data_IF_739779087992
#
_entry.id   IF_739779087992
#
_cell.length_a   1.000
_cell.length_b   1.000
_cell.length_c   1.000
_cell.angle_alpha   90.00
_cell.angle_beta   90.00
_cell.angle_gamma   90.00
#
_symmetry.space_group_name_H-M   'P 1'
#
loop_
_entity.id
_entity.type
_entity.pdbx_description
1 polymer ?
#
# COMPACT_ATOMS: atom_id res chain seq x y z
N UNK A 1 -7.61 -1.69 -17.71
CA UNK A 1 -8.34 -0.47 -16.54
C UNK A 1 -9.64 -1.35 -15.55
N UNK A 2 -9.43 -1.51 -14.88
CA UNK A 2 -10.91 -1.44 -14.13
C UNK A 2 -11.52 -0.18 -13.32
N UNK A 3 -12.75 -0.05 -13.54
CA UNK A 3 -13.14 1.28 -12.86
C UNK A 3 -12.63 1.48 -11.54
N UNK A 4 -13.12 2.61 -10.82
CA UNK A 4 -13.52 2.82 -9.66
C UNK A 4 -14.11 1.49 -8.51
N UNK A 5 -15.17 1.29 -8.76
CA UNK A 5 -15.70 0.32 -8.62
C UNK A 5 -16.41 0.07 -7.37
N UNK A 6 -17.00 -0.74 -6.29
CA UNK A 6 -17.13 -0.65 -4.60
C UNK A 6 -16.14 -1.02 -4.19
N UNK A 7 -15.02 -0.74 -4.24
CA UNK A 7 -13.94 -1.15 -3.10
C UNK A 7 -13.76 -0.50 -1.94
N UNK A 8 -14.07 1.02 -2.41
CA UNK A 8 -14.00 1.90 -1.26
C UNK A 8 -14.89 1.86 -0.38
N UNK A 9 -16.45 1.40 -0.74
CA UNK A 9 -17.30 0.97 0.26
C UNK A 9 -17.21 -0.10 0.89
N UNK A 10 -16.79 -1.10 0.12
CA UNK A 10 -16.50 -2.25 0.80
C UNK A 10 -15.25 -2.01 2.27
N UNK A 11 -14.21 -0.94 2.08
CA UNK A 11 -12.90 -1.17 2.85
C UNK A 11 -13.84 -0.24 3.74
N UNK A 12 -14.95 1.08 3.80
CA UNK A 12 -15.47 1.36 4.85
C UNK A 12 -16.29 0.88 5.53
N UNK A 13 -17.25 0.21 4.95
CA UNK A 13 -18.24 -0.77 5.42
C UNK A 13 -17.20 -1.86 6.62
N UNK A 14 -15.89 -2.45 5.64
CA UNK A 14 -15.08 -3.09 7.35
C UNK A 14 -15.04 -2.49 8.54
N UNK A 15 -14.27 -1.10 8.03
CA UNK A 15 -13.97 -0.23 8.71
C UNK A 15 -14.82 0.33 10.02
N UNK A 16 -16.39 0.18 9.42
CA UNK A 16 -17.63 0.65 10.77
C UNK A 16 -17.41 -0.41 11.50
N UNK A 17 -17.13 -2.40 11.24
CA UNK A 17 -17.44 -3.01 11.87
C UNK A 17 -16.50 -3.06 13.05
N UNK A 18 -17.10 -3.82 14.59
CA UNK A 18 -15.94 -3.29 15.71
C UNK A 18 -14.89 -4.87 15.38
N UNK A 19 -15.18 -5.53 14.27
CA UNK A 19 -14.11 -6.89 14.03
C UNK A 19 -13.43 -6.99 12.48
N UNK A 20 -13.88 -5.81 11.81
CA UNK A 20 -13.84 -5.81 10.33
C UNK A 20 -12.31 -5.42 10.09
N UNK A 21 -12.27 -5.97 8.50
CA UNK A 21 -11.24 -5.54 7.97
C UNK A 21 -10.97 -5.20 6.95
N UNK A 22 -10.23 -4.38 6.32
CA UNK A 22 -10.03 -4.12 4.75
C UNK A 22 -8.90 -4.81 4.35
N UNK A 23 -8.67 -5.72 3.37
CA UNK A 23 -7.52 -6.31 3.31
C UNK A 23 -7.51 -6.71 1.56
N UNK A 24 -6.21 -5.41 1.44
CA UNK A 24 -5.72 -5.42 -0.32
C UNK A 24 -4.46 -6.34 -0.50
N UNK A 25 -5.22 -7.53 -1.09
CA UNK A 25 -3.70 -8.39 -1.65
C UNK A 25 -3.26 -7.77 -3.14
N UNK A 26 -2.07 -7.57 -3.23
CA UNK A 26 -1.67 -8.41 -3.89
C UNK A 26 -0.12 -8.19 -4.59
N UNK A 27 0.44 -8.84 -5.47
CA UNK A 27 1.68 -9.45 -5.84
C UNK A 27 2.82 -8.53 -5.75
N UNK A 28 4.03 -8.80 -4.91
CA UNK A 28 4.72 -7.58 -4.88
C UNK A 28 5.17 -6.65 -5.93
N UNK A 29 5.36 -7.60 -7.21
CA UNK A 29 6.11 -7.39 -8.51
C UNK A 29 5.43 -7.31 -9.42
N UNK A 30 5.09 -6.46 -10.69
CA UNK A 30 4.45 -6.43 -12.03
C UNK A 30 4.66 -7.54 -12.51
N UNK A 31 4.73 -8.10 -13.58
CA UNK A 31 4.89 -9.26 -14.82
C UNK A 31 5.73 -8.90 -15.14
N UNK A 32 6.36 -7.55 -14.96
CA UNK A 32 7.65 -7.74 -15.74
C UNK A 32 8.65 -6.85 -14.61
N UNK A 33 8.67 -7.76 -13.58
CA UNK A 33 9.76 -7.50 -12.25
C UNK A 33 9.74 -6.64 -11.87
N UNK A 34 9.07 -5.25 -11.55
CA UNK A 34 8.78 -4.20 -11.71
C UNK A 34 8.11 -4.13 -10.36
N UNK A 35 8.35 -3.28 -8.95
CA UNK A 35 7.65 -3.01 -7.88
C UNK A 35 6.31 -2.45 -8.01
N UNK A 36 5.19 -3.26 -7.04
CA UNK A 36 4.21 -2.55 -7.38
C UNK A 36 3.76 -1.72 -6.05
N UNK A 37 4.97 -1.66 -4.80
CA UNK A 37 4.83 -0.99 -3.64
C UNK A 37 5.78 0.58 -4.43
N UNK A 38 5.55 1.67 -4.24
CA UNK A 38 6.12 2.90 -4.65
C UNK A 38 6.08 4.10 -3.65
N UNK A 39 7.35 4.75 -3.87
CA UNK A 39 7.22 5.62 -2.48
C UNK A 39 6.27 7.01 -3.06
N UNK A 40 6.14 7.47 -4.49
CA UNK A 40 5.16 8.34 -4.80
C UNK A 40 4.37 7.54 -6.25
N UNK A 41 3.92 8.51 -6.44
CA UNK A 41 2.69 7.73 -7.42
C UNK A 41 3.08 8.99 -9.02
N UNK A 42 3.01 8.07 -10.19
CA UNK A 42 3.17 9.20 -11.53
C UNK A 42 2.15 10.55 -11.46
N UNK A 43 2.53 11.47 -11.90
CA UNK A 43 1.81 12.29 -12.06
C UNK A 43 0.56 11.81 -12.94
N UNK A 44 -0.55 12.46 -12.72
CA UNK A 44 -1.94 12.24 -12.60
C UNK A 44 -2.76 10.87 -12.85
N UNK A 45 -2.11 9.74 -11.85
CA UNK A 45 -2.21 8.63 -11.55
C UNK A 45 -3.43 8.70 -10.46
N UNK A 46 -5.00 8.56 -11.25
CA UNK A 46 -6.40 8.38 -10.43
C UNK A 46 -5.87 7.33 -9.01
N UNK A 47 -6.10 8.40 -7.75
CA UNK A 47 -6.19 7.10 -6.61
C UNK A 47 -7.91 6.86 -6.39
N UNK A 48 -8.01 5.92 -5.79
CA UNK A 48 -9.00 5.27 -5.80
C UNK A 48 -9.46 4.84 -3.90
N UNK A 49 -8.36 4.18 -3.65
CA UNK A 49 -8.76 4.33 -1.91
C UNK A 49 -7.29 5.86 -1.29
N UNK A 50 -8.20 6.33 -0.55
CA UNK A 50 -7.10 7.59 -0.29
C UNK A 50 -6.21 6.74 1.20
N UNK A 51 -5.61 7.66 1.49
CA UNK A 51 -4.75 7.34 2.94
C UNK A 51 -5.23 7.43 4.00
N UNK A 52 -6.47 8.30 4.05
CA UNK A 52 -7.43 8.12 5.00
C UNK A 52 -8.16 6.80 5.67
N UNK A 53 -8.59 6.30 4.95
CA UNK A 53 -9.31 4.67 4.77
C UNK A 53 -8.03 4.13 5.11
N UNK A 54 -8.49 3.39 6.29
CA UNK A 54 -7.41 2.25 6.74
C UNK A 54 -7.43 0.94 6.19
N UNK A 55 -6.24 0.33 5.83
CA UNK A 55 -6.32 -0.84 4.84
C UNK A 55 -5.06 -1.69 5.62
N UNK A 56 -5.41 -2.82 5.38
CA UNK A 56 -4.10 -3.84 5.73
C UNK A 56 -3.63 -4.65 4.19
N UNK A 57 -2.14 -4.16 4.01
CA UNK A 57 -2.28 -4.77 3.12
C UNK A 57 -1.11 -6.10 2.52
N UNK A 58 -1.29 -6.93 1.60
CA UNK A 58 -0.96 -8.18 1.92
C UNK A 58 -0.13 -8.59 0.80
N UNK A 59 1.15 -8.89 0.37
CA UNK A 59 1.91 -9.40 -0.39
C UNK A 59 2.39 -11.11 -0.44
N UNK A 60 3.41 -11.59 -1.21
CA UNK A 60 4.10 -12.92 -1.11
C UNK A 60 4.83 -12.85 0.15
N UNK A 61 5.79 -11.34 0.63
CA UNK A 61 6.46 -11.86 1.22
C UNK A 61 6.32 -11.12 2.72
N UNK A 62 4.77 -10.68 3.09
CA UNK A 62 4.06 -10.59 4.37
C UNK A 62 2.84 -9.58 4.69
N UNK A 63 2.76 -9.13 5.39
CA UNK A 63 1.84 -8.01 5.79
C UNK A 63 2.04 -7.01 6.66
N UNK A 64 1.20 -5.84 5.69
CA UNK A 64 1.73 -4.73 6.34
C UNK A 64 -0.09 -4.20 6.71
N UNK A 65 -0.44 -4.11 8.22
CA UNK A 65 -1.57 -3.18 8.53
C UNK A 65 -1.17 -1.79 8.98
N UNK A 66 -1.76 -1.26 8.14
CA UNK A 66 -1.68 0.54 7.94
C UNK A 66 -2.65 1.10 8.72
N UNK A 67 -3.31 0.42 9.77
CA UNK A 67 -4.60 1.17 10.60
C UNK A 67 -3.57 2.30 12.19
N UNK A 68 -3.82 2.79 11.65
CA UNK A 68 -3.24 3.99 13.18
C UNK A 68 -2.02 4.41 13.14
N UNK A 69 -0.99 3.85 11.91
CA UNK A 69 0.45 4.30 11.76
C UNK A 69 0.72 5.57 11.35
N UNK A 70 1.35 6.20 11.38
CA UNK A 70 2.06 7.56 10.73
C UNK A 70 2.28 7.37 9.61
N UNK A 71 2.49 8.77 8.68
CA UNK A 71 3.46 8.55 7.56
C UNK A 71 4.54 7.30 7.19
N UNK A 72 5.18 7.85 7.97
CA UNK A 72 6.22 7.13 7.84
C UNK A 72 6.82 5.88 8.56
N UNK A 73 5.97 5.26 9.57
CA UNK A 73 5.79 3.79 9.84
C UNK A 73 4.94 3.14 8.43
N UNK A 74 4.13 4.22 7.98
CA UNK A 74 3.50 2.90 6.74
C UNK A 74 4.77 2.77 5.63
N UNK A 75 5.15 3.50 5.59
CA UNK A 75 6.69 3.31 4.48
C UNK A 75 7.13 2.60 4.97
N UNK A 76 8.04 2.09 5.93
CA UNK A 76 8.56 1.45 6.62
C UNK A 76 7.75 0.31 6.64
N UNK A 77 6.57 -0.19 7.09
CA UNK A 77 6.20 -1.21 7.34
C UNK A 77 5.59 -1.98 5.44
N UNK A 78 5.16 -1.14 4.75
CA UNK A 78 5.20 -1.37 3.28
C UNK A 78 6.47 -1.96 2.32
N UNK A 79 7.87 -0.82 2.68
CA UNK A 79 9.12 -1.27 2.03
C UNK A 79 9.17 -2.95 2.91
N UNK A 80 9.24 -3.25 4.18
CA UNK A 80 9.19 -4.17 4.74
C UNK A 80 8.90 -5.72 4.19
N UNK A 81 7.02 -5.17 2.94
CA UNK A 81 6.68 -6.10 2.53
C UNK A 81 6.63 -6.24 0.98
N UNK A 82 7.27 -5.48 0.70
CA UNK A 82 7.79 -5.29 -0.78
C UNK A 82 8.76 -6.94 -1.19
N UNK A 83 9.22 -6.78 -2.57
CA UNK A 83 9.56 -7.28 -2.94
C UNK A 83 11.26 -7.84 -2.68
N UNK A 84 12.27 -8.44 -1.95
CA UNK A 84 13.46 -7.99 -1.05
C UNK A 84 14.48 -7.99 -2.03
N UNK A 85 13.98 -7.70 -3.84
CA UNK A 85 15.15 -7.04 -4.85
C UNK A 85 14.87 -4.99 -4.60
N UNK A 86 13.55 -4.87 -3.97
CA UNK A 86 13.34 -3.45 -4.33
C UNK A 86 13.10 -2.62 -3.17
N UNK A 87 13.67 -3.75 -1.48
CA UNK A 87 12.97 -3.11 -0.39
C UNK A 87 14.57 -1.75 -0.17
N UNK A 88 15.68 -2.37 -0.73
CA UNK A 88 17.34 -1.27 -0.44
C UNK A 88 16.63 0.20 -1.20
N UNK A 89 16.16 -0.07 -2.40
CA UNK A 89 15.93 1.04 -3.75
C UNK A 89 15.08 1.92 -2.82
N UNK A 90 13.56 1.69 -2.69
CA UNK A 90 12.32 1.79 -1.58
C UNK A 90 12.59 2.82 -0.37
N UNK A 91 13.50 2.02 0.19
CA UNK A 91 14.10 2.94 1.60
C UNK A 91 14.82 3.73 1.16
N UNK A 92 15.65 3.96 0.30
CA UNK A 92 16.79 5.02 -0.62
C UNK A 92 16.08 5.66 -0.90
N UNK A 93 15.00 6.15 -1.57
CA UNK A 93 13.90 6.74 -2.00
C UNK A 93 12.90 7.86 -1.05
N UNK A 94 12.55 6.92 -0.15
CA UNK A 94 11.90 7.32 0.72
C UNK A 94 12.81 8.28 1.92
N UNK A 95 13.99 7.75 2.15
CA UNK A 95 15.22 8.95 2.83
C UNK A 95 14.77 9.99 2.13
N UNK A 96 15.31 10.12 0.53
CA UNK A 96 15.81 11.13 -0.24
C UNK A 96 15.07 12.28 -0.33
N UNK A 97 13.26 11.68 -0.43
CA UNK A 97 12.14 12.49 -0.85
C UNK A 97 12.11 13.02 0.65
N UNK A 98 12.53 13.14 1.90
CA UNK A 98 12.17 13.43 2.81
C UNK A 98 12.73 14.87 3.41
N UNK A 99 13.73 15.16 1.83
CA UNK A 99 14.37 16.42 2.22
C UNK A 99 14.18 17.03 1.34
#
# INVERSE_FOLDING_TARGET
MSGVGGALDFIRGANALPNGRAIVALPSVTTNGESRLVTSFKAGVPVTIPRADGIIVVTENGIADLRNLSANRRAESLIAIASPLHQDRLAKEFVDGKN
#
